data_IF_090206043096
#
_entry.id   IF_090206043096
#
_cell.length_a   1.000
_cell.length_b   1.000
_cell.length_c   1.000
_cell.angle_alpha   90.00
_cell.angle_beta   90.00
_cell.angle_gamma   90.00
#
_symmetry.space_group_name_H-M   'P 1'
#
loop_
_entity.id
_entity.type
_entity.pdbx_description
1 polymer ?
#
# COMPACT_ATOMS: atom_id res chain seq x y z
N UNK A 1 0.50 -0.30 22.20
CA UNK A 1 0.74 -1.78 21.58
C UNK A 1 1.91 -1.90 21.52
N UNK A 2 1.60 -3.04 22.11
CA UNK A 2 3.12 -4.27 23.10
C UNK A 2 3.25 -4.45 21.78
N UNK A 3 5.05 -4.66 21.04
CA UNK A 3 5.48 -5.51 20.45
C UNK A 3 5.41 -7.13 20.62
N UNK A 4 4.80 -7.27 19.66
CA UNK A 4 4.53 -8.98 20.37
C UNK A 4 5.91 -9.78 19.20
N UNK A 5 6.73 -9.32 18.74
CA UNK A 5 7.56 -10.01 18.46
C UNK A 5 9.33 -9.41 18.97
N UNK A 6 9.53 -10.20 19.44
CA UNK A 6 11.11 -10.07 19.77
C UNK A 6 12.03 -10.32 18.41
N UNK A 7 12.23 -9.38 17.68
CA UNK A 7 13.06 -9.46 16.38
C UNK A 7 14.60 -9.84 16.25
N UNK A 8 14.73 -9.77 17.36
CA UNK A 8 16.27 -10.04 17.34
C UNK A 8 16.92 -11.58 17.64
N UNK A 9 15.26 -12.12 17.27
CA UNK A 9 15.35 -14.01 17.57
C UNK A 9 14.93 -14.52 16.10
N UNK A 10 14.84 -13.67 15.78
CA UNK A 10 13.80 -14.02 13.91
C UNK A 10 15.06 -14.32 12.95
N UNK A 11 16.33 -14.09 13.12
CA UNK A 11 17.38 -14.42 12.53
C UNK A 11 17.76 -15.84 12.26
N UNK A 12 17.29 -16.09 13.09
CA UNK A 12 17.39 -17.80 12.89
C UNK A 12 16.62 -18.84 12.42
N UNK A 13 15.34 -18.42 11.90
CA UNK A 13 14.33 -18.83 10.92
C UNK A 13 14.75 -18.80 9.80
N UNK A 14 14.73 -20.33 9.06
CA UNK A 14 15.34 -20.96 7.87
C UNK A 14 13.98 -19.91 7.03
N UNK A 15 13.19 -19.65 7.21
CA UNK A 15 12.29 -19.23 6.65
C UNK A 15 12.29 -17.67 6.32
N UNK A 16 12.49 -17.05 7.08
CA UNK A 16 13.08 -15.68 6.62
C UNK A 16 14.40 -15.19 5.61
N UNK A 17 14.84 -16.40 5.59
CA UNK A 17 16.51 -16.12 4.98
C UNK A 17 15.96 -16.63 3.48
N UNK A 18 14.67 -17.33 2.78
CA UNK A 18 14.26 -17.26 1.85
C UNK A 18 13.74 -16.03 0.61
N UNK A 19 13.75 -16.17 -0.66
CA UNK A 19 13.14 -15.00 -1.54
C UNK A 19 11.50 -14.90 -1.21
N UNK A 20 10.98 -14.33 -1.28
CA UNK A 20 9.66 -13.83 -1.23
C UNK A 20 9.07 -14.95 -2.03
N UNK A 21 9.49 -14.75 -3.12
CA UNK A 21 8.79 -15.63 -4.65
C UNK A 21 8.91 -17.03 -4.44
N UNK A 22 10.13 -17.23 -3.51
CA UNK A 22 10.17 -19.03 -2.91
C UNK A 22 9.01 -19.60 -2.24
N UNK A 23 8.19 -18.52 -1.24
CA UNK A 23 7.37 -18.59 -0.37
C UNK A 23 6.24 -18.42 -0.50
N UNK A 24 5.93 -18.33 -1.84
CA UNK A 24 4.80 -18.06 -2.81
C UNK A 24 3.92 -16.76 -1.59
N UNK A 25 4.99 -15.99 -1.45
CA UNK A 25 3.97 -14.61 -0.82
C UNK A 25 3.59 -13.76 -0.86
N UNK A 26 2.84 -12.85 -1.28
CA UNK A 26 2.30 -12.39 -2.35
C UNK A 26 0.80 -12.68 -3.13
N UNK A 27 0.29 -11.07 -4.08
CA UNK A 27 -0.55 -11.62 -4.94
C UNK A 27 0.11 -11.32 -6.21
N UNK A 28 0.05 -12.53 -6.84
CA UNK A 28 1.15 -12.59 -8.21
C UNK A 28 -0.03 -13.19 -9.17
N UNK A 29 -0.63 -12.95 -9.23
CA UNK A 29 -2.56 -13.55 -10.43
C UNK A 29 -2.13 -13.46 -11.85
N UNK A 30 -2.00 -14.09 -12.55
CA UNK A 30 -1.67 -14.37 -13.89
C UNK A 30 -2.72 -14.31 -14.97
N UNK A 31 -2.74 -13.68 -16.16
CA UNK A 31 -4.06 -13.61 -16.93
C UNK A 31 -5.43 -13.51 -16.41
N UNK A 32 -5.83 -12.19 -16.35
CA UNK A 32 -6.89 -11.55 -15.96
C UNK A 32 -7.72 -11.87 -14.65
N UNK A 33 -7.36 -10.93 -13.65
CA UNK A 33 -8.83 -9.97 -12.87
C UNK A 33 -7.91 -8.33 -13.15
N UNK A 34 -9.01 -7.77 -13.83
CA UNK A 34 -8.49 -6.14 -13.85
C UNK A 34 -7.55 -5.54 -13.37
N UNK A 35 -6.28 -5.18 -14.35
CA UNK A 35 -5.62 -4.15 -13.31
C UNK A 35 -6.24 -3.25 -11.93
N UNK A 36 -6.18 -3.97 -11.25
CA UNK A 36 -6.54 -2.76 -9.77
C UNK A 36 -5.52 -1.74 -9.37
N UNK A 37 -5.32 -1.21 -10.35
CA UNK A 37 -4.88 0.46 -9.80
C UNK A 37 -5.77 1.72 -10.49
N UNK A 38 -5.17 2.64 -9.52
CA UNK A 38 -6.19 3.76 -10.32
C UNK A 38 -5.04 4.97 -10.80
N UNK A 39 -5.11 5.93 -11.54
CA UNK A 39 -4.31 6.56 -12.24
C UNK A 39 -4.71 8.25 -10.65
N UNK A 40 -3.76 8.72 -10.91
CA UNK A 40 -3.54 10.52 -9.96
C UNK A 40 -4.97 11.23 -10.50
N UNK A 41 -5.29 11.15 -11.37
CA UNK A 41 -6.67 12.01 -11.93
C UNK A 41 -7.64 11.43 -11.86
N UNK A 42 -7.81 9.78 -10.99
CA UNK A 42 -9.11 9.41 -10.85
C UNK A 42 -9.56 9.70 -9.57
N UNK A 43 -10.71 10.01 -10.13
CA UNK A 43 -11.70 10.78 -9.21
C UNK A 43 -11.92 9.74 -8.11
N UNK A 44 -11.85 10.70 -6.54
CA UNK A 44 -12.24 10.25 -4.89
C UNK A 44 -12.91 9.02 -5.00
N UNK A 45 -14.23 9.32 -5.67
CA UNK A 45 -15.77 8.77 -5.39
C UNK A 45 -15.52 7.55 -5.96
N UNK A 46 -15.04 7.22 -7.53
CA UNK A 46 -14.45 6.16 -7.75
C UNK A 46 -13.26 5.12 -7.80
N UNK A 47 -12.79 5.36 -6.49
CA UNK A 47 -11.38 4.90 -5.82
C UNK A 47 -12.65 4.12 -4.72
N UNK A 48 -13.42 5.07 -4.00
CA UNK A 48 -14.49 4.32 -3.09
C UNK A 48 -15.45 3.30 -3.56
N UNK A 49 -16.41 3.42 -4.82
CA UNK A 49 -16.51 2.33 -5.59
C UNK A 49 -16.05 1.32 -5.87
N UNK A 50 -14.80 1.28 -6.30
CA UNK A 50 -13.58 0.00 -5.77
C UNK A 50 -13.65 -0.74 -5.00
N UNK A 51 -13.14 0.21 -3.74
CA UNK A 51 -13.26 -0.71 -2.64
C UNK A 51 -14.46 -1.14 -1.77
N UNK A 52 -15.86 -0.57 -2.20
CA UNK A 52 -17.36 -1.43 -2.05
C UNK A 52 -17.15 -2.52 -2.91
N UNK A 53 -16.90 -2.35 -4.45
CA UNK A 53 -16.94 -3.44 -5.57
C UNK A 53 -16.11 -4.39 -5.33
N UNK A 54 -14.77 -4.56 -4.75
CA UNK A 54 -13.59 -5.46 -4.78
C UNK A 54 -13.26 -5.10 -3.02
N UNK A 55 -13.24 -6.44 -2.27
CA UNK A 55 -12.52 -5.58 -0.81
C UNK A 55 -11.01 -6.12 -0.79
N UNK A 56 -10.62 -5.36 -0.79
CA UNK A 56 -9.33 -4.83 -0.75
C UNK A 56 -8.94 -3.49 0.62
N UNK A 57 -7.73 -3.86 0.46
CA UNK A 57 -7.05 -2.93 1.58
C UNK A 57 -6.44 -1.68 1.25
N UNK A 58 -6.05 -1.91 0.39
CA UNK A 58 -5.51 -0.27 -0.28
C UNK A 58 -5.35 -0.84 -2.32
N UNK A 59 -5.41 0.66 -2.47
CA UNK A 59 -4.84 0.77 -4.27
C UNK A 59 -3.72 1.34 -4.38
N UNK A 60 -3.16 0.57 -5.26
CA UNK A 60 -2.21 1.36 -5.89
C UNK A 60 -2.63 2.41 -7.21
N UNK A 61 -1.34 3.56 -6.65
CA UNK A 61 -2.23 4.40 -7.82
C UNK A 61 -0.62 4.73 -8.45
N UNK A 62 -0.79 4.99 -10.06
CA UNK A 62 0.18 4.95 -10.99
C UNK A 62 -0.15 6.35 -11.87
N UNK A 63 0.92 6.75 -12.51
CA UNK A 63 1.04 7.69 -13.44
C UNK A 63 0.39 7.11 -14.78
N UNK A 64 0.53 8.03 -15.58
CA UNK A 64 0.64 7.91 -16.71
C UNK A 64 1.31 6.81 -17.93
N UNK A 65 2.30 6.48 -17.28
CA UNK A 65 3.63 5.55 -17.61
C UNK A 65 3.53 4.30 -16.60
N UNK A 66 2.70 3.96 -16.30
CA UNK A 66 1.76 3.07 -15.20
C UNK A 66 3.40 2.76 -14.27
N UNK A 67 4.25 3.74 -13.75
CA UNK A 67 4.92 3.61 -12.61
C UNK A 67 4.08 3.70 -11.02
N UNK A 68 4.62 3.22 -10.46
CA UNK A 68 3.56 3.38 -8.47
C UNK A 68 4.09 4.85 -8.51
N UNK A 69 3.15 5.63 -8.20
CA UNK A 69 2.88 6.50 -7.78
C UNK A 69 3.06 6.67 -5.93
N UNK A 70 1.71 6.13 -5.50
CA UNK A 70 1.46 6.07 -4.03
C UNK A 70 0.73 5.04 -4.19
N UNK A 71 -0.09 5.02 -2.82
CA UNK A 71 -1.16 3.70 -2.75
C UNK A 71 -2.05 4.40 -1.72
N UNK A 72 -3.19 4.02 -2.22
CA UNK A 72 -4.49 4.68 -1.24
C UNK A 72 -5.25 4.12 -0.49
N UNK A 73 -5.21 3.85 0.92
CA UNK A 73 -6.02 2.79 1.52
C UNK A 73 -6.87 3.39 2.10
N UNK A 74 -7.82 2.47 2.88
CA UNK A 74 -8.85 2.49 3.65
C UNK A 74 -8.18 3.25 5.30
N UNK A 75 -6.99 3.34 5.69
CA UNK A 75 -6.79 4.14 6.54
C UNK A 75 -6.70 5.75 5.59
N UNK A 76 -6.70 6.17 4.85
CA UNK A 76 -6.93 7.46 4.22
C UNK A 76 -7.84 7.73 4.49
N UNK A 77 -8.79 6.99 4.28
CA UNK A 77 -10.58 6.79 4.03
C UNK A 77 -10.82 7.49 5.34
N UNK A 78 -10.10 6.57 6.35
CA UNK A 78 -10.63 6.77 8.30
C UNK A 78 -9.40 8.63 8.30
N UNK A 79 -8.69 8.26 8.25
CA UNK A 79 -7.69 9.89 7.86
C UNK A 79 -8.88 11.24 7.45
N UNK A 80 -9.46 10.73 6.08
CA UNK A 80 -10.10 11.98 5.54
C UNK A 80 -11.45 12.10 6.19
N UNK A 81 -12.19 10.71 6.76
CA UNK A 81 -13.39 11.14 7.93
C UNK A 81 -13.09 11.82 9.37
N UNK A 82 -11.89 11.93 9.71
CA UNK A 82 -11.60 11.73 10.91
C UNK A 82 -11.43 13.28 10.53
N UNK A 83 -10.65 14.27 9.59
CA UNK A 83 -10.46 15.48 9.25
C UNK A 83 -11.88 16.16 8.62
N UNK A 84 -12.76 15.34 8.31
CA UNK A 84 -13.84 15.87 7.70
C UNK A 84 -13.65 16.85 6.15
N UNK A 85 -12.40 16.00 5.60
CA UNK A 85 -12.37 16.66 4.45
C UNK A 85 -13.30 15.78 3.26
N UNK A 86 -13.89 14.82 3.64
CA UNK A 86 -14.76 14.32 2.54
C UNK A 86 -15.51 15.15 1.52
N UNK A 87 -15.97 16.40 2.10
CA UNK A 87 -17.05 16.79 1.85
C UNK A 87 -17.23 16.99 -0.05
N UNK A 88 -16.19 16.79 -0.76
CA UNK A 88 -16.39 17.17 -2.48
C UNK A 88 -15.76 15.48 -2.43
N UNK A 89 -16.41 14.73 -2.76
CA UNK A 89 -16.16 13.32 -3.28
C UNK A 89 -15.37 13.46 -5.29
N UNK A 90 -15.59 14.85 -5.49
CA UNK A 90 -15.59 14.79 -6.88
C UNK A 90 -13.93 15.62 -7.14
N UNK A 91 -13.18 15.63 -6.77
CA UNK A 91 -12.09 15.60 -6.48
C UNK A 91 -11.08 14.52 -7.12
N UNK A 92 -10.04 14.53 -8.16
CA UNK A 92 -8.47 13.76 -8.17
C UNK A 92 -7.83 13.65 -7.01
N UNK A 93 -7.25 12.04 -7.25
CA UNK A 93 -6.68 11.63 -5.82
C UNK A 93 -5.54 12.22 -5.80
N UNK A 94 -4.87 12.70 -6.68
CA UNK A 94 -3.91 13.58 -6.68
C UNK A 94 -3.72 14.66 -5.14
N UNK A 95 -5.20 15.64 -5.61
CA UNK A 95 -5.16 16.65 -4.41
C UNK A 95 -5.43 15.96 -3.38
N UNK A 96 -5.80 14.81 -2.98
CA UNK A 96 -6.17 13.98 -1.74
C UNK A 96 -4.62 13.60 -0.98
N UNK A 97 -4.06 13.39 -1.91
CA UNK A 97 -2.95 12.13 -1.26
C UNK A 97 -1.93 13.33 -1.41
N UNK A 98 -1.87 14.91 -1.95
CA UNK A 98 -1.18 15.41 -1.51
C UNK A 98 -1.35 16.06 -0.10
N UNK A 99 -2.49 15.88 0.26
CA UNK A 99 -3.17 16.39 1.42
C UNK A 99 -2.94 15.78 3.07
N UNK A 100 -2.71 14.39 2.64
CA UNK A 100 -2.85 13.87 3.85
C UNK A 100 -1.13 12.84 3.68
N UNK A 101 -0.49 12.88 2.55
CA UNK A 101 0.56 11.95 2.60
C UNK A 101 1.85 13.17 2.33
N UNK A 102 2.29 13.63 4.33
CA UNK A 102 3.39 14.66 3.82
C UNK A 102 4.66 13.78 3.10
N UNK A 103 4.81 14.58 1.91
CA UNK A 103 6.36 14.00 0.91
C UNK A 103 7.24 14.03 2.00
N UNK A 104 7.36 14.44 3.15
CA UNK A 104 8.44 14.94 4.11
C UNK A 104 8.56 13.54 5.00
N UNK A 105 7.26 12.63 5.33
CA UNK A 105 7.31 11.86 6.83
C UNK A 105 6.97 10.84 5.50
N UNK A 106 6.00 10.87 4.45
CA UNK A 106 5.31 9.67 4.12
C UNK A 106 6.43 8.59 2.89
N UNK A 107 6.80 7.71 2.96
CA UNK A 107 7.66 7.12 1.98
C UNK A 107 6.88 5.77 1.45
N UNK A 108 7.00 5.48 0.66
CA UNK A 108 5.80 4.41 0.23
C UNK A 108 7.33 2.75 0.03
N UNK A 109 6.47 2.35 0.77
CA UNK A 109 7.40 1.04 0.89
C UNK A 109 7.16 -0.23 -0.16
N UNK A 110 8.37 -0.30 -0.88
CA UNK A 110 8.92 -1.01 -1.69
C UNK A 110 9.31 -2.53 -2.31
N UNK A 111 8.72 -3.19 -2.13
CA UNK A 111 10.01 -4.59 -2.52
C UNK A 111 10.11 -5.12 -3.77
N UNK A 112 11.27 -6.15 -4.14
CA UNK A 112 11.11 -7.09 -5.41
C UNK A 112 10.57 -8.37 -5.08
N UNK A 113 10.22 -9.45 -5.99
CA UNK A 113 10.15 -10.64 -5.52
C UNK A 113 11.23 -11.73 -5.16
N UNK A 114 12.75 -11.02 -5.69
CA UNK A 114 13.69 -11.29 -4.99
C UNK A 114 14.54 -10.69 -3.63
N UNK A 115 12.97 -10.13 -3.10
CA UNK A 115 13.94 -9.81 -1.92
C UNK A 115 13.59 -10.71 -1.00
N UNK A 116 15.10 -11.14 0.27
CA UNK A 116 14.90 -11.77 1.22
C UNK A 116 13.17 -11.24 2.12
N UNK A 117 12.64 -12.65 2.58
CA UNK A 117 11.57 -12.12 3.44
C UNK A 117 12.10 -11.13 4.92
N UNK A 118 13.50 -11.55 5.19
CA UNK A 118 14.00 -10.86 6.27
C UNK A 118 14.12 -9.28 6.23
N UNK A 119 14.55 -9.11 5.12
CA UNK A 119 14.58 -7.24 4.68
C UNK A 119 13.10 -6.31 4.78
N UNK A 120 12.37 -7.95 3.83
CA UNK A 120 10.63 -6.64 3.44
C UNK A 120 9.96 -6.56 5.42
N UNK A 121 10.28 -7.96 6.23
CA UNK A 121 9.86 -7.59 7.27
C UNK A 121 11.04 -6.95 8.57
N UNK A 122 11.61 -6.56 8.10
CA UNK A 122 13.11 -5.10 8.93
C UNK A 122 12.83 -3.89 8.36
N UNK A 123 12.03 -3.72 6.98
CA UNK A 123 11.35 -2.59 6.20
C UNK A 123 9.94 -2.22 7.03
N UNK A 124 9.55 -3.26 7.18
CA UNK A 124 7.92 -3.21 7.61
C UNK A 124 7.99 -2.46 9.47
N UNK A 125 9.14 -3.12 10.24
CA UNK A 125 8.78 -3.05 11.29
C UNK A 125 10.00 -1.79 11.84
N UNK A 126 11.01 -1.23 11.08
CA UNK A 126 11.61 -0.26 11.68
C UNK A 126 11.53 1.16 11.12
N UNK A 127 10.60 1.22 10.77
CA UNK A 127 9.57 2.72 10.46
C UNK A 127 8.41 2.82 11.56
N UNK A 128 8.62 4.02 12.73
CA UNK A 128 8.45 4.63 13.05
C UNK A 128 7.42 6.07 12.17
#
# INVERSE_FOLDING_TARGET
MKRILNFNQLSNFVMIKNFVTNLELGCYIGYNPLEIYIDLQTKLIDALRIFQSIRISALPVVDSDKRLRDIYSKFDIMHLAATRTYANLDVPLCDILDSIHDHNTYQLITCKTTDHLFKLMDKFVTRE
#
